data_IF_112344282462
#
_entry.id   IF_112344282462
#
_cell.length_a   1.000
_cell.length_b   1.000
_cell.length_c   1.000
_cell.angle_alpha   90.00
_cell.angle_beta   90.00
_cell.angle_gamma   90.00
#
_symmetry.space_group_name_H-M   'P 1'
#
loop_
_entity.id
_entity.type
_entity.pdbx_description
1 polymer ?
#
# COMPACT_ATOMS: atom_id res chain seq x y z
N UNK A 1 -14.99 -12.55 7.46
CA UNK A 1 -13.61 -12.15 7.87
C UNK A 1 -12.62 -12.40 6.73
N UNK A 2 -12.16 -11.32 6.09
CA UNK A 2 -11.12 -11.32 5.06
C UNK A 2 -9.70 -11.33 5.62
N UNK A 3 -8.73 -11.44 4.70
CA UNK A 3 -7.30 -11.41 4.99
C UNK A 3 -6.62 -10.31 4.18
N UNK A 4 -5.94 -9.40 4.87
CA UNK A 4 -5.22 -8.25 4.33
C UNK A 4 -3.72 -8.31 4.59
N UNK A 5 -2.93 -8.42 3.53
CA UNK A 5 -1.48 -8.27 3.62
C UNK A 5 -1.07 -6.83 3.41
N UNK A 6 -0.43 -6.22 4.38
CA UNK A 6 0.04 -4.84 4.30
C UNK A 6 1.52 -4.82 4.05
N UNK A 7 1.94 -4.22 2.95
CA UNK A 7 3.32 -4.27 2.48
C UNK A 7 3.87 -2.84 2.46
N UNK A 8 4.88 -2.57 3.30
CA UNK A 8 5.38 -1.21 3.54
C UNK A 8 6.60 -0.88 2.66
N UNK A 9 6.62 0.33 2.08
CA UNK A 9 7.65 0.75 1.13
C UNK A 9 8.08 2.20 1.28
N UNK A 10 9.10 2.45 2.11
CA UNK A 10 9.62 3.80 2.40
C UNK A 10 11.15 3.77 2.46
N UNK A 11 11.83 4.84 2.02
CA UNK A 11 13.31 4.90 1.92
C UNK A 11 14.00 4.76 3.28
N UNK A 12 13.40 5.34 4.33
CA UNK A 12 13.84 5.20 5.72
C UNK A 12 13.27 3.92 6.35
N UNK A 13 14.14 3.04 6.84
CA UNK A 13 13.75 1.76 7.45
C UNK A 13 13.26 1.87 8.91
N UNK A 14 13.74 2.89 9.64
CA UNK A 14 13.36 3.16 11.03
C UNK A 14 12.09 4.03 11.12
N UNK A 15 11.41 3.99 12.28
CA UNK A 15 10.27 4.84 12.66
C UNK A 15 9.04 4.76 11.72
N UNK A 16 8.86 3.64 11.01
CA UNK A 16 7.62 3.38 10.24
C UNK A 16 6.42 3.15 11.18
N UNK A 17 5.20 3.47 10.69
CA UNK A 17 4.00 3.51 11.55
C UNK A 17 2.69 3.13 10.84
N UNK A 18 2.33 3.83 9.76
CA UNK A 18 1.00 3.72 9.12
C UNK A 18 0.65 2.29 8.74
N UNK A 19 1.62 1.45 8.38
CA UNK A 19 1.38 0.02 8.16
C UNK A 19 0.81 -0.69 9.39
N UNK A 20 1.42 -0.47 10.55
CA UNK A 20 1.01 -1.09 11.81
C UNK A 20 -0.33 -0.52 12.28
N UNK A 21 -0.60 0.75 11.93
CA UNK A 21 -1.88 1.39 12.15
C UNK A 21 -2.93 0.73 11.30
N UNK A 22 -2.63 0.54 10.02
CA UNK A 22 -3.58 0.00 9.07
C UNK A 22 -3.97 -1.44 9.39
N UNK A 23 -2.97 -2.25 9.74
CA UNK A 23 -3.17 -3.59 10.28
C UNK A 23 -4.11 -3.55 11.48
N UNK A 24 -3.86 -2.64 12.43
CA UNK A 24 -4.60 -2.57 13.67
C UNK A 24 -6.01 -2.03 13.49
N UNK A 25 -6.23 -1.05 12.60
CA UNK A 25 -7.55 -0.56 12.26
C UNK A 25 -8.33 -1.66 11.59
N UNK A 26 -7.74 -2.34 10.61
CA UNK A 26 -8.48 -3.35 9.88
C UNK A 26 -8.84 -4.52 10.82
N UNK A 27 -7.94 -4.86 11.73
CA UNK A 27 -8.16 -5.79 12.82
C UNK A 27 -9.26 -5.35 13.79
N UNK A 28 -9.31 -4.07 14.14
CA UNK A 28 -10.31 -3.49 15.03
C UNK A 28 -11.71 -3.50 14.38
N UNK A 29 -11.77 -3.32 13.06
CA UNK A 29 -12.98 -3.45 12.25
C UNK A 29 -13.44 -4.91 12.10
N UNK A 30 -12.50 -5.85 12.16
CA UNK A 30 -12.77 -7.29 12.25
C UNK A 30 -12.22 -8.12 11.08
N UNK A 31 -11.17 -7.63 10.42
CA UNK A 31 -10.52 -8.28 9.29
C UNK A 31 -9.08 -8.69 9.69
N UNK A 32 -8.59 -9.81 9.18
CA UNK A 32 -7.31 -10.40 9.57
C UNK A 32 -6.19 -9.72 8.78
N UNK A 33 -5.75 -8.57 9.27
CA UNK A 33 -4.73 -7.76 8.62
C UNK A 33 -3.35 -7.98 9.26
N UNK A 34 -2.30 -7.90 8.44
CA UNK A 34 -0.91 -8.16 8.87
C UNK A 34 0.09 -7.30 8.13
N UNK A 35 1.08 -6.77 8.84
CA UNK A 35 2.24 -6.07 8.29
C UNK A 35 3.40 -6.98 7.85
N UNK A 36 3.94 -6.65 6.67
CA UNK A 36 5.18 -7.20 6.11
C UNK A 36 6.25 -6.09 5.97
N UNK A 37 7.37 -6.24 6.68
CA UNK A 37 8.56 -5.39 6.59
C UNK A 37 9.57 -5.97 5.59
N UNK A 38 10.34 -5.09 4.91
CA UNK A 38 11.20 -5.42 3.76
C UNK A 38 10.50 -6.40 2.77
N UNK A 39 9.35 -6.01 2.17
CA UNK A 39 8.46 -6.90 1.42
C UNK A 39 9.04 -7.83 0.33
N UNK A 40 8.79 -9.13 0.49
CA UNK A 40 9.02 -10.15 -0.53
C UNK A 40 7.76 -10.41 -1.37
N UNK A 41 7.97 -10.73 -2.64
CA UNK A 41 6.92 -11.22 -3.49
C UNK A 41 6.53 -12.65 -3.08
N UNK A 42 7.43 -13.40 -2.46
CA UNK A 42 7.09 -14.70 -1.87
C UNK A 42 6.14 -14.57 -0.67
N UNK A 43 6.05 -13.37 -0.06
CA UNK A 43 5.06 -13.02 0.93
C UNK A 43 3.78 -12.37 0.34
N UNK A 44 3.84 -11.79 -0.88
CA UNK A 44 2.63 -11.31 -1.57
C UNK A 44 1.84 -12.43 -2.27
N UNK A 45 2.51 -13.46 -2.82
CA UNK A 45 1.85 -14.57 -3.54
C UNK A 45 0.69 -15.23 -2.74
N UNK A 46 0.79 -15.43 -1.40
CA UNK A 46 -0.33 -15.88 -0.56
C UNK A 46 -1.64 -15.08 -0.63
N UNK A 47 -1.63 -13.85 -1.18
CA UNK A 47 -2.78 -12.93 -1.26
C UNK A 47 -3.39 -12.75 -2.65
N UNK A 48 -2.96 -13.55 -3.62
CA UNK A 48 -3.50 -13.62 -5.00
C UNK A 48 -5.04 -13.84 -5.05
N UNK A 49 -5.58 -14.54 -4.06
CA UNK A 49 -7.01 -14.86 -3.94
C UNK A 49 -7.69 -14.14 -2.74
N UNK A 50 -6.98 -13.15 -2.18
CA UNK A 50 -7.33 -12.38 -0.98
C UNK A 50 -7.29 -10.87 -1.26
N UNK A 51 -7.13 -10.07 -0.19
CA UNK A 51 -6.91 -8.63 -0.27
C UNK A 51 -5.52 -8.23 0.24
N UNK A 52 -5.11 -7.02 -0.12
CA UNK A 52 -3.76 -6.48 0.10
C UNK A 52 -3.86 -4.99 0.33
N UNK A 53 -2.86 -4.41 0.98
CA UNK A 53 -2.73 -2.99 1.23
C UNK A 53 -1.29 -2.56 0.99
N UNK A 54 -1.10 -1.52 0.20
CA UNK A 54 0.23 -0.96 -0.07
C UNK A 54 0.38 0.35 0.69
N UNK A 55 1.39 0.45 1.55
CA UNK A 55 1.66 1.67 2.32
C UNK A 55 3.06 2.13 1.95
N UNK A 56 3.17 3.27 1.25
CA UNK A 56 4.46 3.66 0.63
C UNK A 56 4.67 5.17 0.55
N UNK A 57 5.73 5.64 1.20
CA UNK A 57 6.17 7.05 1.20
C UNK A 57 7.32 7.26 0.20
N UNK A 58 7.93 8.45 0.22
CA UNK A 58 9.19 8.77 -0.49
C UNK A 58 9.11 8.56 -2.00
N UNK A 59 7.99 8.97 -2.60
CA UNK A 59 7.75 9.07 -4.04
C UNK A 59 8.84 9.90 -4.76
N UNK A 60 9.41 10.93 -4.10
CA UNK A 60 10.47 11.77 -4.66
C UNK A 60 10.08 12.38 -6.01
N UNK A 61 10.98 12.28 -6.99
CA UNK A 61 10.77 12.76 -8.37
C UNK A 61 9.91 11.80 -9.24
N UNK A 62 9.27 10.78 -8.64
CA UNK A 62 8.39 9.82 -9.32
C UNK A 62 8.97 8.40 -9.38
N UNK A 63 9.57 7.95 -8.28
CA UNK A 63 10.31 6.68 -8.15
C UNK A 63 9.94 5.93 -6.85
N UNK A 64 10.30 4.64 -6.79
CA UNK A 64 10.09 3.78 -5.62
C UNK A 64 11.37 3.57 -4.80
N UNK A 65 11.28 3.45 -3.46
CA UNK A 65 12.40 3.08 -2.61
C UNK A 65 12.77 1.60 -2.78
N UNK A 66 14.05 1.29 -2.54
CA UNK A 66 14.64 -0.05 -2.76
C UNK A 66 13.99 -1.16 -1.90
N UNK A 67 13.31 -0.79 -0.81
CA UNK A 67 12.54 -1.69 0.05
C UNK A 67 11.28 -2.28 -0.63
N UNK A 68 10.68 -1.56 -1.59
CA UNK A 68 9.44 -1.97 -2.29
C UNK A 68 9.62 -2.17 -3.80
N UNK A 69 10.73 -1.70 -4.38
CA UNK A 69 11.16 -2.02 -5.76
C UNK A 69 11.00 -3.51 -6.10
N UNK A 70 11.54 -4.46 -5.30
CA UNK A 70 11.53 -5.87 -5.67
C UNK A 70 10.12 -6.47 -5.63
N UNK A 71 9.26 -5.98 -4.72
CA UNK A 71 7.83 -6.28 -4.70
C UNK A 71 7.13 -5.76 -5.96
N UNK A 72 7.31 -4.50 -6.32
CA UNK A 72 6.70 -3.87 -7.49
C UNK A 72 7.04 -4.62 -8.79
N UNK A 73 8.34 -4.84 -9.01
CA UNK A 73 8.84 -5.62 -10.14
C UNK A 73 8.38 -7.08 -10.08
N UNK A 74 8.35 -7.66 -8.88
CA UNK A 74 7.90 -9.02 -8.65
C UNK A 74 6.41 -9.21 -8.94
N UNK A 75 5.55 -8.25 -8.65
CA UNK A 75 4.15 -8.31 -9.07
C UNK A 75 4.11 -8.25 -10.60
N UNK A 76 4.77 -7.27 -11.23
CA UNK A 76 4.58 -7.05 -12.68
C UNK A 76 5.16 -8.17 -13.55
N UNK A 77 6.24 -8.80 -13.09
CA UNK A 77 7.00 -9.83 -13.79
C UNK A 77 6.75 -11.28 -13.30
N UNK A 78 6.59 -11.49 -11.99
CA UNK A 78 6.43 -12.82 -11.37
C UNK A 78 4.98 -13.23 -11.15
N UNK A 79 4.03 -12.28 -11.11
CA UNK A 79 2.58 -12.56 -11.14
C UNK A 79 2.14 -12.54 -12.61
N UNK A 80 2.10 -11.36 -13.21
CA UNK A 80 1.92 -11.07 -14.65
C UNK A 80 0.52 -11.34 -15.20
N UNK A 81 -0.26 -12.12 -14.46
CA UNK A 81 -1.70 -12.39 -14.61
C UNK A 81 -2.26 -12.73 -13.23
N UNK A 82 -3.45 -12.23 -12.89
CA UNK A 82 -4.03 -12.34 -11.54
C UNK A 82 -5.53 -12.69 -11.63
N UNK A 83 -5.99 -13.81 -11.06
CA UNK A 83 -7.35 -14.31 -11.29
C UNK A 83 -8.45 -13.66 -10.43
N UNK A 84 -8.15 -13.31 -9.17
CA UNK A 84 -9.16 -12.88 -8.17
C UNK A 84 -8.67 -11.74 -7.24
N UNK A 85 -7.59 -11.03 -7.59
CA UNK A 85 -6.95 -10.08 -6.67
C UNK A 85 -7.66 -8.74 -6.61
N UNK A 86 -7.75 -8.19 -5.41
CA UNK A 86 -8.19 -6.82 -5.06
C UNK A 86 -7.26 -6.26 -3.98
N UNK A 87 -7.12 -4.94 -3.88
CA UNK A 87 -6.19 -4.30 -2.94
C UNK A 87 -6.54 -2.82 -2.70
N UNK A 88 -5.99 -2.24 -1.62
CA UNK A 88 -6.02 -0.81 -1.33
C UNK A 88 -4.62 -0.23 -1.15
N UNK A 89 -4.51 1.09 -1.04
CA UNK A 89 -3.21 1.76 -1.10
C UNK A 89 -3.20 3.16 -0.49
N UNK A 90 -2.07 3.51 0.12
CA UNK A 90 -1.79 4.73 0.87
C UNK A 90 -0.41 5.23 0.42
N UNK A 91 -0.39 6.22 -0.47
CA UNK A 91 0.79 6.92 -0.93
C UNK A 91 1.10 8.14 -0.04
N UNK A 92 2.39 8.45 0.15
CA UNK A 92 2.82 9.62 0.92
C UNK A 92 4.02 10.31 0.28
N UNK A 93 4.19 11.59 0.59
CA UNK A 93 5.40 12.32 0.23
C UNK A 93 5.23 13.83 0.34
N UNK A 94 5.93 14.60 -0.49
CA UNK A 94 5.87 16.06 -0.49
C UNK A 94 5.30 16.58 -1.81
N UNK A 95 4.15 17.26 -1.74
CA UNK A 95 3.46 17.82 -2.91
C UNK A 95 4.26 18.93 -3.64
N UNK A 96 5.41 19.35 -3.09
CA UNK A 96 6.37 20.23 -3.78
C UNK A 96 6.98 19.54 -5.02
N UNK A 97 7.05 18.20 -5.04
CA UNK A 97 7.40 17.43 -6.24
C UNK A 97 6.23 17.37 -7.23
N UNK A 98 6.54 17.52 -8.53
CA UNK A 98 5.59 17.52 -9.66
C UNK A 98 4.50 16.43 -9.59
N UNK A 99 4.93 15.20 -9.36
CA UNK A 99 4.15 13.98 -9.33
C UNK A 99 3.78 13.46 -7.92
N UNK A 100 3.82 14.34 -6.92
CA UNK A 100 3.32 14.22 -5.54
C UNK A 100 3.41 12.83 -4.87
N UNK A 101 2.44 11.94 -5.15
CA UNK A 101 2.23 10.65 -4.51
C UNK A 101 2.24 9.47 -5.50
N UNK A 102 2.89 9.62 -6.66
CA UNK A 102 2.97 8.62 -7.73
C UNK A 102 3.45 7.23 -7.27
N UNK A 103 4.23 7.09 -6.18
CA UNK A 103 4.69 5.78 -5.67
C UNK A 103 3.56 4.76 -5.43
N UNK A 104 2.43 5.16 -4.83
CA UNK A 104 1.26 4.27 -4.69
C UNK A 104 0.40 4.17 -5.96
N UNK A 105 0.30 5.25 -6.74
CA UNK A 105 -0.38 5.26 -8.05
C UNK A 105 0.27 4.31 -9.07
N UNK A 106 1.58 4.15 -8.99
CA UNK A 106 2.34 3.13 -9.72
C UNK A 106 1.88 1.72 -9.34
N UNK A 107 1.66 1.46 -8.05
CA UNK A 107 1.14 0.17 -7.56
C UNK A 107 -0.28 -0.11 -8.08
N UNK A 108 -1.14 0.91 -8.19
CA UNK A 108 -2.47 0.80 -8.80
C UNK A 108 -2.40 0.41 -10.28
N UNK A 109 -1.57 1.13 -11.05
CA UNK A 109 -1.31 0.80 -12.44
C UNK A 109 -0.80 -0.64 -12.62
N UNK A 110 0.01 -1.14 -11.67
CA UNK A 110 0.62 -2.47 -11.72
C UNK A 110 -0.46 -3.55 -11.82
N UNK A 111 -1.43 -3.48 -10.94
CA UNK A 111 -2.52 -4.46 -10.92
C UNK A 111 -3.39 -4.35 -12.18
N UNK A 112 -3.63 -3.12 -12.63
CA UNK A 112 -4.37 -2.87 -13.86
C UNK A 112 -3.59 -3.26 -15.13
N UNK A 113 -2.26 -3.40 -15.06
CA UNK A 113 -1.42 -3.82 -16.20
C UNK A 113 -1.54 -5.34 -16.43
N UNK A 114 -2.01 -6.08 -15.41
CA UNK A 114 -2.17 -7.52 -15.43
C UNK A 114 -3.62 -7.90 -15.72
N UNK A 115 -4.45 -7.77 -14.67
CA UNK A 115 -5.91 -8.02 -14.67
C UNK A 115 -6.56 -7.73 -13.31
N UNK A 116 -5.78 -7.37 -12.29
CA UNK A 116 -6.26 -7.29 -10.91
C UNK A 116 -7.07 -6.01 -10.63
N UNK A 117 -7.81 -6.08 -9.52
CA UNK A 117 -8.85 -5.12 -9.13
C UNK A 117 -8.39 -4.14 -8.03
N UNK A 118 -9.25 -3.17 -7.71
CA UNK A 118 -9.05 -2.11 -6.71
C UNK A 118 -10.17 -2.07 -5.66
N UNK A 119 -9.83 -1.57 -4.47
CA UNK A 119 -10.73 -1.39 -3.31
C UNK A 119 -10.63 0.07 -2.85
N UNK A 120 -11.78 0.77 -2.72
CA UNK A 120 -11.86 2.22 -2.49
C UNK A 120 -11.02 3.07 -3.45
N UNK A 121 -10.67 4.29 -3.04
CA UNK A 121 -9.70 5.17 -3.70
C UNK A 121 -8.52 5.45 -2.76
N UNK A 122 -7.29 5.57 -3.28
CA UNK A 122 -6.09 5.61 -2.46
C UNK A 122 -5.93 6.92 -1.68
N UNK A 123 -5.20 6.83 -0.58
CA UNK A 123 -4.77 7.98 0.21
C UNK A 123 -3.51 8.56 -0.39
N UNK A 124 -3.45 9.90 -0.41
CA UNK A 124 -2.28 10.69 -0.80
C UNK A 124 -1.94 11.70 0.30
N UNK A 125 -0.82 11.54 1.01
CA UNK A 125 -0.37 12.43 2.09
C UNK A 125 0.68 13.43 1.62
N UNK A 126 0.45 14.71 1.93
CA UNK A 126 1.42 15.78 1.71
C UNK A 126 2.09 16.24 3.01
N UNK A 127 3.38 15.92 3.12
CA UNK A 127 4.21 16.26 4.25
C UNK A 127 4.48 17.77 4.38
N UNK A 128 4.34 18.53 3.28
CA UNK A 128 4.43 19.99 3.28
C UNK A 128 3.29 20.65 4.08
N UNK A 129 2.18 19.95 4.28
CA UNK A 129 0.95 20.42 4.90
C UNK A 129 0.60 19.64 6.16
N UNK A 130 0.97 18.35 6.18
CA UNK A 130 0.70 17.43 7.27
C UNK A 130 1.89 16.46 7.52
N UNK A 131 2.90 16.85 8.33
CA UNK A 131 4.05 15.99 8.66
C UNK A 131 3.72 14.84 9.65
N UNK A 132 2.44 14.62 9.99
CA UNK A 132 1.92 13.59 10.89
C UNK A 132 1.07 12.58 10.10
N UNK A 133 1.67 11.74 9.24
CA UNK A 133 0.92 10.92 8.30
C UNK A 133 -0.12 9.99 8.89
N UNK A 134 0.01 9.59 10.15
CA UNK A 134 -0.99 8.77 10.81
C UNK A 134 -2.32 9.52 10.99
N UNK A 135 -2.31 10.86 11.03
CA UNK A 135 -3.52 11.66 11.23
C UNK A 135 -4.41 11.68 9.98
N UNK A 136 -3.84 11.28 8.85
CA UNK A 136 -4.48 11.19 7.54
C UNK A 136 -4.80 9.74 7.16
N UNK A 137 -3.76 8.91 7.18
CA UNK A 137 -3.89 7.50 6.81
C UNK A 137 -4.70 6.67 7.81
N UNK A 138 -4.65 6.94 9.11
CA UNK A 138 -5.45 6.16 10.08
C UNK A 138 -6.96 6.27 9.81
N UNK A 139 -7.59 7.47 9.79
CA UNK A 139 -9.00 7.58 9.42
C UNK A 139 -9.27 7.13 7.98
N UNK A 140 -8.28 7.16 7.09
CA UNK A 140 -8.42 6.62 5.75
C UNK A 140 -8.58 5.10 5.79
N UNK A 141 -7.74 4.41 6.56
CA UNK A 141 -7.84 2.96 6.74
C UNK A 141 -9.18 2.64 7.43
N UNK A 142 -9.66 3.52 8.31
CA UNK A 142 -10.93 3.37 9.01
C UNK A 142 -12.15 3.54 8.09
N UNK A 143 -12.02 4.32 7.02
CA UNK A 143 -12.99 4.43 5.93
C UNK A 143 -12.86 3.29 4.92
N UNK A 144 -11.68 3.12 4.33
CA UNK A 144 -11.36 2.07 3.38
C UNK A 144 -11.59 0.68 3.93
N UNK A 145 -11.31 0.45 5.21
CA UNK A 145 -11.58 -0.81 5.90
C UNK A 145 -13.03 -1.30 5.76
N UNK A 146 -14.00 -0.39 5.65
CA UNK A 146 -15.40 -0.71 5.42
C UNK A 146 -15.69 -1.34 4.04
N UNK A 147 -14.74 -1.27 3.11
CA UNK A 147 -14.79 -1.87 1.79
C UNK A 147 -14.44 -3.37 1.82
N UNK A 148 -13.81 -3.87 2.90
CA UNK A 148 -13.35 -5.25 3.04
C UNK A 148 -14.50 -6.16 3.60
N UNK A 149 -14.21 -7.44 3.85
CA UNK A 149 -15.19 -8.49 4.22
C UNK A 149 -14.74 -9.44 5.34
#
# INVERSE_FOLDING_TARGET
MAEIGIFVGTMYGNSLLVAEEAEAILTAQGHKATVFEDPELSDWLPYQDKYVLVVTSTTGQGDLPDSIVPLFQGIKDSLGFQPNLRYGVIALGDSSYVNFCNGGKQFDALLQEQSAQRVGEMLLIDASENPEPETESNPWVEHWGTLLS
#
